data_IF_393547721521
#
_entry.id   IF_393547721521
#
_cell.length_a   1.000
_cell.length_b   1.000
_cell.length_c   1.000
_cell.angle_alpha   90.00
_cell.angle_beta   90.00
_cell.angle_gamma   90.00
#
_symmetry.space_group_name_H-M   'P 1'
#
loop_
_entity.id
_entity.type
_entity.pdbx_description
1 polymer ?
#
# COMPACT_ATOMS: atom_id res chain seq x y z
N UNK A 1 -76.31 -72.13 -74.80
CA UNK A 1 -74.94 -71.55 -74.65
C UNK A 1 -74.67 -72.01 -73.03
N UNK A 2 -74.24 -73.04 -72.98
CA UNK A 2 -74.11 -73.48 -71.20
C UNK A 2 -72.21 -72.75 -71.07
N UNK A 3 -72.66 -71.97 -70.32
CA UNK A 3 -71.05 -71.32 -69.81
C UNK A 3 -70.67 -71.58 -68.59
N UNK A 4 -69.70 -73.50 -68.49
CA UNK A 4 -69.39 -73.63 -67.07
C UNK A 4 -67.71 -72.85 -66.72
N UNK A 5 -67.97 -71.87 -65.97
CA UNK A 5 -66.97 -71.75 -65.57
C UNK A 5 -65.59 -72.02 -65.15
N UNK A 6 -64.22 -71.78 -65.36
CA UNK A 6 -63.07 -72.46 -64.91
C UNK A 6 -62.86 -73.50 -63.68
N UNK A 7 -62.52 -74.02 -63.12
CA UNK A 7 -62.12 -74.64 -61.88
C UNK A 7 -60.34 -74.32 -61.32
N UNK A 8 -60.48 -72.97 -61.18
CA UNK A 8 -59.00 -72.41 -60.74
C UNK A 8 -59.15 -72.37 -58.89
N UNK A 9 -60.32 -72.43 -58.64
CA UNK A 9 -60.06 -72.63 -56.94
C UNK A 9 -60.05 -73.91 -56.44
N UNK A 10 -58.80 -74.67 -56.25
CA UNK A 10 -59.05 -75.88 -55.29
C UNK A 10 -59.40 -75.10 -54.08
N UNK A 11 -60.65 -75.68 -54.17
CA UNK A 11 -60.97 -75.95 -52.29
C UNK A 11 -59.88 -76.71 -51.21
N UNK A 12 -59.12 -75.95 -50.38
CA UNK A 12 -58.86 -76.71 -49.43
C UNK A 12 -59.74 -77.27 -48.71
N UNK A 13 -59.14 -78.14 -47.74
CA UNK A 13 -59.89 -79.32 -46.39
C UNK A 13 -60.77 -78.12 -45.98
N UNK A 14 -62.01 -78.23 -45.51
CA UNK A 14 -63.33 -78.07 -44.95
C UNK A 14 -63.17 -77.19 -44.02
N UNK A 15 -63.61 -76.13 -43.66
CA UNK A 15 -62.85 -75.44 -42.71
C UNK A 15 -63.44 -75.59 -41.14
N UNK A 16 -64.05 -76.87 -41.08
CA UNK A 16 -64.16 -77.77 -39.95
C UNK A 16 -63.16 -78.72 -39.70
N UNK A 17 -62.44 -78.93 -40.70
CA UNK A 17 -61.45 -79.91 -40.65
C UNK A 17 -59.80 -79.45 -40.69
N UNK A 18 -59.92 -78.05 -40.85
CA UNK A 18 -58.56 -77.30 -40.32
C UNK A 18 -59.29 -76.50 -38.54
N UNK A 19 -60.34 -76.75 -38.52
CA UNK A 19 -60.51 -76.28 -37.06
C UNK A 19 -60.12 -77.35 -36.00
N UNK A 20 -60.38 -78.68 -36.74
CA UNK A 20 -60.46 -80.25 -35.71
C UNK A 20 -58.92 -80.20 -35.81
N UNK A 21 -58.16 -80.13 -37.01
CA UNK A 21 -56.37 -79.91 -36.55
C UNK A 21 -55.60 -79.23 -36.21
N UNK A 22 -55.96 -77.90 -36.21
CA UNK A 22 -55.41 -76.94 -34.98
C UNK A 22 -56.05 -76.99 -33.60
N UNK A 23 -57.31 -77.31 -33.47
CA UNK A 23 -57.69 -78.02 -32.08
C UNK A 23 -56.71 -78.97 -31.22
N UNK A 24 -56.66 -80.41 -32.18
CA UNK A 24 -55.83 -81.66 -31.99
C UNK A 24 -54.60 -81.24 -31.78
N UNK A 25 -54.17 -80.63 -32.57
CA UNK A 25 -52.60 -80.61 -32.75
C UNK A 25 -52.11 -79.30 -31.05
N UNK A 26 -53.29 -78.12 -31.00
CA UNK A 26 -52.98 -77.48 -29.54
C UNK A 26 -53.21 -77.92 -28.32
N UNK A 27 -54.33 -79.15 -28.19
CA UNK A 27 -54.78 -79.99 -26.96
C UNK A 27 -53.43 -81.05 -27.36
N UNK A 28 -52.75 -81.61 -28.55
CA UNK A 28 -51.59 -82.55 -28.18
C UNK A 28 -50.19 -81.59 -27.17
N UNK A 29 -49.90 -80.78 -27.87
CA UNK A 29 -48.89 -79.58 -27.59
C UNK A 29 -49.13 -79.17 -25.89
N UNK A 30 -50.63 -79.16 -25.53
CA UNK A 30 -50.71 -78.59 -24.40
C UNK A 30 -50.85 -80.29 -23.65
N UNK A 31 -51.02 -81.29 -23.99
CA UNK A 31 -50.99 -82.85 -23.39
C UNK A 31 -49.11 -82.82 -23.06
N UNK A 32 -48.04 -82.57 -24.49
CA UNK A 32 -46.94 -82.96 -24.23
C UNK A 32 -46.35 -81.93 -23.90
N UNK A 33 -46.66 -80.53 -23.47
CA UNK A 33 -45.77 -79.46 -22.90
C UNK A 33 -46.30 -80.01 -21.67
N UNK A 34 -47.80 -80.18 -20.83
CA UNK A 34 -47.94 -80.61 -19.38
C UNK A 34 -47.02 -82.10 -18.86
N UNK A 35 -46.62 -82.34 -20.19
CA UNK A 35 -46.16 -83.96 -19.72
C UNK A 35 -44.35 -84.02 -19.51
N UNK A 36 -43.93 -83.04 -20.57
CA UNK A 36 -42.31 -83.11 -20.75
C UNK A 36 -41.75 -81.92 -20.55
N UNK A 37 -42.32 -80.74 -19.56
CA UNK A 37 -42.37 -79.52 -19.47
C UNK A 37 -41.31 -78.80 -20.09
N UNK A 38 -41.67 -79.17 -21.74
CA UNK A 38 -40.64 -78.21 -22.49
C UNK A 38 -40.75 -76.85 -22.51
N UNK A 39 -41.84 -76.53 -21.97
CA UNK A 39 -42.01 -74.76 -21.87
C UNK A 39 -41.22 -74.07 -20.76
N UNK A 40 -40.91 -75.13 -19.49
CA UNK A 40 -40.08 -74.39 -19.02
C UNK A 40 -38.59 -74.03 -19.10
N UNK A 41 -38.19 -75.39 -20.04
CA UNK A 41 -36.97 -75.07 -20.76
C UNK A 41 -36.78 -73.56 -21.78
N UNK A 42 -38.21 -73.79 -22.34
CA UNK A 42 -38.03 -72.60 -23.57
C UNK A 42 -37.97 -71.44 -22.73
N UNK A 43 -38.88 -71.08 -21.95
CA UNK A 43 -38.96 -70.22 -21.08
C UNK A 43 -37.85 -69.80 -20.41
N UNK A 44 -36.86 -71.08 -20.09
CA UNK A 44 -35.33 -70.39 -19.41
C UNK A 44 -34.33 -69.86 -20.55
N UNK A 45 -34.60 -70.22 -21.68
CA UNK A 45 -33.64 -69.89 -23.02
C UNK A 45 -33.93 -68.56 -23.39
N UNK A 46 -35.21 -68.54 -23.23
CA UNK A 46 -35.92 -67.10 -23.52
C UNK A 46 -35.12 -65.86 -22.41
N UNK A 47 -35.29 -66.28 -21.43
CA UNK A 47 -35.56 -65.51 -19.87
C UNK A 47 -33.81 -65.17 -20.15
N UNK A 48 -33.01 -66.17 -20.42
CA UNK A 48 -31.83 -65.80 -20.77
C UNK A 48 -31.11 -64.90 -21.87
N UNK A 49 -31.50 -64.77 -23.00
CA UNK A 49 -31.77 -64.13 -23.89
C UNK A 49 -32.48 -62.53 -23.97
N UNK A 50 -33.23 -62.39 -22.82
CA UNK A 50 -33.62 -61.34 -22.96
C UNK A 50 -32.81 -60.47 -21.72
N UNK A 51 -32.52 -61.32 -20.65
CA UNK A 51 -31.69 -60.61 -19.58
C UNK A 51 -30.76 -59.29 -19.99
N UNK A 52 -30.10 -59.61 -20.88
CA UNK A 52 -28.90 -59.45 -21.46
C UNK A 52 -29.53 -57.66 -21.63
N UNK A 53 -30.54 -58.33 -22.80
CA UNK A 53 -31.43 -57.10 -23.05
C UNK A 53 -31.81 -55.87 -22.01
N UNK A 54 -32.58 -56.58 -21.30
CA UNK A 54 -32.85 -55.68 -19.80
C UNK A 54 -31.58 -55.07 -19.56
N UNK A 55 -30.66 -55.58 -19.22
CA UNK A 55 -29.77 -54.59 -18.53
C UNK A 55 -28.81 -53.85 -19.19
N UNK A 56 -28.54 -53.97 -20.92
CA UNK A 56 -28.16 -53.16 -21.87
C UNK A 56 -29.56 -51.91 -22.17
N UNK A 57 -30.93 -52.11 -21.85
CA UNK A 57 -31.57 -50.78 -21.69
C UNK A 57 -32.13 -49.90 -20.48
N UNK A 58 -31.65 -50.41 -19.61
CA UNK A 58 -31.25 -49.64 -18.33
C UNK A 58 -30.02 -48.90 -17.88
N UNK A 59 -29.07 -49.59 -19.14
CA UNK A 59 -27.84 -48.83 -18.46
C UNK A 59 -27.59 -47.32 -18.93
N UNK A 60 -28.42 -46.89 -19.92
CA UNK A 60 -28.81 -45.27 -20.69
C UNK A 60 -29.04 -44.57 -19.40
N UNK A 61 -29.88 -44.89 -18.70
CA UNK A 61 -30.69 -44.23 -17.57
C UNK A 61 -29.91 -44.10 -16.49
N UNK A 62 -29.02 -45.16 -15.76
CA UNK A 62 -28.19 -45.41 -14.91
C UNK A 62 -27.01 -44.75 -14.93
N UNK A 63 -26.06 -44.78 -16.23
CA UNK A 63 -25.30 -43.45 -16.76
C UNK A 63 -25.70 -42.16 -16.84
N UNK A 64 -27.10 -42.03 -16.97
CA UNK A 64 -27.50 -40.69 -16.69
C UNK A 64 -27.33 -40.19 -15.59
N UNK A 65 -27.98 -41.04 -14.74
CA UNK A 65 -27.85 -40.19 -13.16
C UNK A 65 -26.65 -40.42 -12.78
N UNK A 66 -25.63 -41.12 -12.86
CA UNK A 66 -24.43 -40.99 -12.30
C UNK A 66 -23.53 -39.54 -12.81
N UNK A 67 -23.88 -39.34 -14.45
CA UNK A 67 -23.30 -38.19 -14.91
C UNK A 67 -24.07 -37.01 -14.52
N UNK A 68 -25.55 -37.30 -14.06
CA UNK A 68 -26.07 -35.90 -13.81
C UNK A 68 -25.62 -35.81 -12.25
N UNK A 69 -25.07 -36.66 -11.07
CA UNK A 69 -24.68 -36.72 -10.14
C UNK A 69 -23.33 -35.60 -10.10
N UNK A 70 -22.39 -36.38 -11.07
CA UNK A 70 -21.24 -35.83 -11.05
C UNK A 70 -21.03 -34.82 -11.50
N UNK A 71 -21.91 -34.14 -12.84
CA UNK A 71 -21.71 -32.94 -12.57
C UNK A 71 -22.48 -31.63 -12.33
N UNK A 72 -23.56 -32.29 -11.11
CA UNK A 72 -24.17 -31.56 -9.78
C UNK A 72 -22.80 -31.30 -8.61
N UNK A 73 -22.13 -32.64 -8.60
CA UNK A 73 -21.21 -32.44 -7.34
C UNK A 73 -19.80 -31.72 -7.75
N UNK A 74 -19.63 -31.12 -9.27
CA UNK A 74 -18.57 -30.85 -9.68
C UNK A 74 -19.34 -29.06 -10.15
N UNK A 75 -20.66 -29.00 -10.42
CA UNK A 75 -20.99 -27.36 -9.83
C UNK A 75 -20.77 -26.90 -8.85
N UNK A 76 -21.54 -28.09 -7.75
CA UNK A 76 -21.47 -27.35 -6.14
C UNK A 76 -19.98 -27.30 -5.66
N UNK A 77 -19.10 -27.97 -5.95
CA UNK A 77 -17.61 -27.71 -5.76
C UNK A 77 -16.90 -26.54 -6.65
N UNK A 78 -17.16 -25.83 -7.46
CA UNK A 78 -16.69 -24.96 -8.24
C UNK A 78 -17.12 -23.71 -7.84
N UNK A 79 -18.98 -23.76 -6.86
CA UNK A 79 -19.52 -22.51 -6.32
C UNK A 79 -18.70 -22.42 -4.74
N UNK A 80 -18.23 -23.81 -4.25
CA UNK A 80 -18.03 -23.89 -2.90
C UNK A 80 -16.84 -22.91 -2.76
N UNK A 81 -15.37 -24.02 -3.56
CA UNK A 81 -14.17 -23.25 -4.18
C UNK A 81 -14.41 -21.28 -4.54
N UNK A 82 -15.08 -21.28 -5.29
CA UNK A 82 -15.38 -19.84 -6.10
C UNK A 82 -15.88 -19.19 -4.32
N UNK A 83 -16.69 -19.19 -3.68
CA UNK A 83 -17.38 -18.89 -2.27
C UNK A 83 -16.05 -18.83 -1.28
N UNK A 84 -15.42 -19.67 -1.07
CA UNK A 84 -13.99 -19.95 -0.41
C UNK A 84 -13.18 -19.25 -0.43
N UNK A 85 -12.58 -18.83 -2.02
CA UNK A 85 -11.66 -18.38 -2.55
C UNK A 85 -11.91 -16.41 -2.04
N UNK A 86 -13.37 -16.10 -2.55
CA UNK A 86 -13.81 -14.74 -2.16
C UNK A 86 -13.75 -14.49 -0.76
N UNK A 87 -14.24 -15.70 0.28
CA UNK A 87 -13.82 -15.31 2.09
C UNK A 87 -12.09 -15.77 2.48
N UNK A 88 -11.46 -15.88 1.48
CA UNK A 88 -9.97 -15.90 1.65
C UNK A 88 -9.63 -14.42 1.60
N UNK A 89 -9.88 -13.56 0.11
CA UNK A 89 -9.97 -12.52 -0.08
C UNK A 89 -10.36 -11.61 1.10
N UNK A 90 -11.89 -11.92 1.20
CA UNK A 90 -12.41 -11.07 2.22
C UNK A 90 -11.31 -10.71 3.58
N UNK A 91 -11.28 -11.82 3.76
CA UNK A 91 -10.26 -12.23 5.25
C UNK A 91 -8.82 -11.47 5.20
N UNK A 92 -8.24 -11.76 4.38
CA UNK A 92 -6.96 -11.16 3.74
C UNK A 92 -7.29 -9.67 3.80
N UNK A 93 -7.87 -8.99 3.12
CA UNK A 93 -8.12 -7.10 2.66
C UNK A 93 -8.34 -6.96 4.54
N UNK A 94 -9.00 -7.81 5.47
CA UNK A 94 -9.62 -7.40 6.73
C UNK A 94 -8.23 -7.21 7.80
N UNK A 95 -7.60 -8.10 7.27
CA UNK A 95 -6.13 -8.63 8.02
C UNK A 95 -5.47 -7.46 7.86
N UNK A 96 -5.08 -7.18 6.80
CA UNK A 96 -4.18 -6.07 6.09
C UNK A 96 -4.31 -4.95 6.59
N UNK A 97 -5.88 -4.72 6.97
CA UNK A 97 -6.29 -3.33 7.19
C UNK A 97 -6.07 -3.19 9.08
N UNK A 98 -5.87 -4.28 9.52
CA UNK A 98 -6.26 -4.36 10.81
C UNK A 98 -4.34 -4.19 11.30
N UNK A 99 -3.44 -4.85 10.32
CA UNK A 99 -2.25 -4.44 10.62
C UNK A 99 -1.92 -2.95 10.25
N UNK A 100 -2.37 -2.62 9.04
CA UNK A 100 -2.37 -1.35 8.93
C UNK A 100 -3.18 -0.27 10.18
N UNK A 101 -3.95 -0.26 10.77
CA UNK A 101 -4.38 0.68 11.57
C UNK A 101 -3.08 0.40 13.32
N UNK A 102 -3.18 -0.99 13.23
CA UNK A 102 -2.30 -1.48 14.58
C UNK A 102 -0.99 -0.64 14.33
N UNK A 103 -0.11 -0.56 12.88
CA UNK A 103 1.07 0.45 12.79
C UNK A 103 0.78 1.63 12.97
N UNK A 104 -0.56 2.19 12.51
CA UNK A 104 -0.60 3.72 12.93
C UNK A 104 -0.98 3.52 14.06
N UNK A 105 -1.78 3.45 15.00
CA UNK A 105 -1.77 3.42 16.45
C UNK A 105 -0.60 3.59 17.12
N UNK A 106 0.32 2.56 16.91
CA UNK A 106 1.63 2.17 17.39
C UNK A 106 3.00 3.32 17.30
N UNK A 107 2.67 3.64 15.97
CA UNK A 107 2.93 5.32 15.84
C UNK A 107 2.82 6.46 16.58
N UNK A 108 1.31 6.19 16.55
CA UNK A 108 0.51 7.38 17.31
C UNK A 108 0.64 7.67 18.77
N UNK A 109 0.90 6.44 19.53
CA UNK A 109 1.39 6.17 20.66
C UNK A 109 3.46 6.42 21.12
N UNK A 110 4.01 6.40 20.02
CA UNK A 110 5.45 6.85 20.21
C UNK A 110 5.36 7.81 20.31
N UNK A 111 5.01 8.69 18.94
CA UNK A 111 4.44 10.21 18.87
C UNK A 111 4.08 10.97 20.38
N UNK A 112 3.01 10.68 20.72
CA UNK A 112 2.45 10.78 21.68
C UNK A 112 3.96 10.70 23.59
N UNK A 113 4.31 9.65 23.40
CA UNK A 113 5.52 9.71 24.04
C UNK A 113 6.54 10.11 24.18
N UNK A 114 6.84 10.89 22.64
CA UNK A 114 8.06 12.04 22.40
C UNK A 114 7.57 13.02 22.73
N UNK A 115 6.17 13.53 22.87
CA UNK A 115 5.86 14.58 22.62
C UNK A 115 5.54 14.98 24.13
N UNK A 116 6.08 14.15 24.93
CA UNK A 116 5.55 14.69 26.69
C UNK A 116 7.12 14.72 27.08
N UNK A 117 8.10 14.34 26.70
CA UNK A 117 9.65 13.81 26.69
C UNK A 117 9.96 15.37 26.34
N UNK A 118 9.64 16.47 25.58
CA UNK A 118 9.71 17.54 25.16
C UNK A 118 9.39 18.74 26.14
N UNK A 119 10.59 19.81 26.36
CA UNK A 119 10.45 20.44 27.42
C UNK A 119 9.46 21.93 26.66
N UNK A 120 9.14 21.69 25.49
CA UNK A 120 8.29 22.06 25.33
C UNK A 120 6.79 22.27 24.32
N UNK A 121 6.27 23.06 23.94
CA UNK A 121 4.61 23.08 23.27
C UNK A 121 4.77 22.23 21.98
N UNK A 122 4.31 21.46 21.91
CA UNK A 122 4.36 20.71 20.66
C UNK A 122 2.72 20.65 19.86
N UNK A 123 2.87 20.35 18.52
CA UNK A 123 1.54 20.48 18.29
C UNK A 123 1.41 18.93 16.86
N UNK A 124 0.84 17.81 17.04
CA UNK A 124 0.91 16.72 15.96
C UNK A 124 0.08 17.41 14.74
N UNK A 125 0.92 16.97 13.71
CA UNK A 125 0.28 17.66 12.11
C UNK A 125 0.62 16.09 11.35
N UNK A 126 -0.23 15.97 10.61
CA UNK A 126 -0.13 14.78 9.72
C UNK A 126 0.58 15.63 8.22
N UNK A 127 1.39 14.44 8.01
CA UNK A 127 2.47 14.79 6.37
C UNK A 127 1.06 14.69 5.31
N UNK A 128 0.93 15.10 4.67
CA UNK A 128 -0.17 15.61 3.10
C UNK A 128 0.21 14.75 2.06
N UNK A 129 1.25 15.17 1.48
CA UNK A 129 2.60 14.93 0.63
C UNK A 129 3.64 15.35 0.30
N UNK A 130 4.55 14.85 -0.09
CA UNK A 130 6.17 15.14 -0.46
C UNK A 130 5.84 16.44 -1.92
N UNK A 131 6.92 17.60 -1.29
CA UNK A 131 7.21 18.63 -2.38
C UNK A 131 7.01 18.31 -4.01
N UNK A 132 6.74 19.45 -4.57
CA UNK A 132 6.57 19.04 -6.08
C UNK A 132 7.82 18.76 -7.06
N UNK A 133 9.13 19.63 -6.59
CA UNK A 133 10.25 19.56 -6.87
C UNK A 133 10.97 18.64 -6.34
N UNK A 134 11.82 17.78 -7.33
CA UNK A 134 12.47 16.85 -7.14
C UNK A 134 13.92 17.29 -6.58
N UNK A 135 14.38 18.24 -6.36
CA UNK A 135 15.58 19.07 -6.45
C UNK A 135 15.16 19.27 -4.68
N UNK A 136 14.07 19.68 -4.38
CA UNK A 136 14.13 20.47 -2.88
C UNK A 136 13.64 18.83 -1.76
N UNK A 137 13.86 18.87 -1.16
CA UNK A 137 13.44 17.60 0.16
C UNK A 137 12.62 18.68 0.60
N UNK A 138 11.23 18.99 0.82
CA UNK A 138 9.80 19.58 1.18
C UNK A 138 8.68 18.47 1.22
N UNK A 139 8.21 18.48 2.57
CA UNK A 139 6.82 18.29 2.66
C UNK A 139 5.86 19.01 3.37
N UNK A 140 4.56 18.81 2.94
CA UNK A 140 3.78 19.87 3.55
C UNK A 140 2.77 19.24 4.31
N UNK A 141 2.36 20.11 5.57
CA UNK A 141 1.80 19.26 6.72
C UNK A 141 0.37 19.73 6.59
N UNK A 142 -0.56 18.86 7.20
CA UNK A 142 -2.04 19.70 7.67
C UNK A 142 -2.38 20.61 8.49
N UNK A 143 -1.31 21.57 9.27
CA UNK A 143 -1.66 22.34 10.23
C UNK A 143 -0.47 23.47 10.01
N UNK A 144 -1.06 24.93 9.73
CA UNK A 144 -0.99 26.27 9.50
C UNK A 144 -0.76 27.61 10.43
N UNK A 145 -0.55 28.20 10.26
CA UNK A 145 -0.73 29.62 10.83
C UNK A 145 -2.15 29.46 11.35
N UNK A 146 -3.27 29.13 11.35
CA UNK A 146 -4.25 29.05 12.21
C UNK A 146 -4.37 28.43 13.40
N UNK A 147 -3.74 27.54 12.90
CA UNK A 147 -2.97 25.94 14.07
C UNK A 147 -2.15 26.84 15.11
N UNK A 148 -1.72 27.85 14.94
CA UNK A 148 -0.49 28.41 15.59
C UNK A 148 1.02 28.16 14.95
N UNK A 149 1.13 27.67 13.50
CA UNK A 149 2.43 26.97 13.06
C UNK A 149 2.76 28.40 12.58
N UNK A 150 4.42 29.00 12.72
CA UNK A 150 5.05 29.80 12.03
C UNK A 150 6.43 29.36 11.18
N UNK A 151 6.23 29.85 10.27
CA UNK A 151 8.07 29.97 9.64
C UNK A 151 9.09 29.98 10.51
N UNK A 152 9.56 29.11 10.42
CA UNK A 152 11.09 28.97 11.33
C UNK A 152 10.52 28.16 12.95
N UNK A 153 9.28 27.63 12.87
CA UNK A 153 9.26 26.03 13.71
C UNK A 153 9.90 24.94 13.14
N UNK A 154 10.24 24.47 14.38
CA UNK A 154 11.40 23.01 13.97
C UNK A 154 9.88 21.86 13.97
N UNK A 155 10.02 21.13 12.76
CA UNK A 155 9.38 19.81 12.92
C UNK A 155 10.45 18.45 13.34
N UNK A 156 9.87 17.70 14.32
CA UNK A 156 10.40 16.41 14.96
C UNK A 156 9.06 14.92 14.58
N UNK A 157 10.18 13.96 14.75
CA UNK A 157 9.45 12.63 15.23
C UNK A 157 9.32 12.55 16.23
N UNK A 158 9.59 10.80 16.47
CA UNK A 158 9.81 10.08 17.54
C UNK A 158 11.12 9.74 17.93
N UNK A 159 11.95 10.01 16.53
CA UNK A 159 13.38 9.72 16.60
C UNK A 159 14.00 10.78 16.86
N UNK A 160 13.55 12.25 16.57
CA UNK A 160 14.64 13.02 16.21
C UNK A 160 13.92 14.63 15.35
N UNK A 161 15.24 15.36 14.80
CA UNK A 161 14.97 16.33 13.82
C UNK A 161 14.24 16.21 12.42
N UNK A 162 13.12 16.36 11.80
CA UNK A 162 12.39 16.04 10.93
C UNK A 162 13.55 17.22 9.94
N UNK A 163 12.35 18.76 10.22
CA UNK A 163 13.32 19.74 9.63
C UNK A 163 12.67 20.78 9.99
N UNK A 164 12.22 21.79 9.31
CA UNK A 164 11.88 23.20 9.38
C UNK A 164 10.66 23.54 9.53
N UNK A 165 9.58 24.44 9.33
CA UNK A 165 8.37 25.19 8.29
C UNK A 165 9.38 26.06 7.66
N UNK A 166 9.11 25.97 6.58
CA UNK A 166 9.64 27.26 5.64
C UNK A 166 9.00 28.36 5.22
N UNK A 167 7.41 28.04 4.97
CA UNK A 167 6.29 28.80 4.82
C UNK A 167 5.14 28.11 5.83
N UNK A 168 4.52 29.06 6.34
CA UNK A 168 3.07 29.02 6.24
C UNK A 168 2.22 29.29 5.89
N UNK A 169 1.32 28.59 6.06
CA UNK A 169 -0.18 29.08 4.74
C UNK A 169 -1.31 29.06 6.06
N UNK A 170 -2.44 29.63 5.82
CA UNK A 170 -3.68 29.64 6.51
C UNK A 170 -3.55 28.14 7.06
N UNK A 171 -3.62 27.14 6.67
CA UNK A 171 -4.58 25.44 6.53
C UNK A 171 -3.06 24.78 6.75
N UNK A 172 -2.48 24.86 6.00
CA UNK A 172 -1.07 24.10 5.81
C UNK A 172 0.21 24.81 5.80
N UNK A 173 1.55 23.66 6.09
CA UNK A 173 2.96 24.61 6.18
C UNK A 173 3.69 23.53 5.37
N UNK A 174 4.47 24.52 4.86
CA UNK A 174 5.54 23.65 4.39
C UNK A 174 6.94 23.57 5.12
N UNK A 175 7.33 22.61 4.97
CA UNK A 175 8.10 22.04 6.20
C UNK A 175 9.79 21.49 4.77
N UNK A 176 10.65 22.00 5.36
CA UNK A 176 11.89 21.81 4.14
C UNK A 176 12.45 20.76 5.71
N UNK A 177 13.02 19.66 5.12
CA UNK A 177 13.62 18.29 5.14
C UNK A 177 15.08 18.44 6.37
N UNK A 178 15.28 18.51 7.09
CA UNK A 178 16.90 18.14 7.37
C UNK A 178 17.91 17.73 6.59
N UNK A 179 17.50 16.87 5.42
CA UNK A 179 18.18 16.26 4.45
C UNK A 179 18.00 17.25 3.49
N UNK A 180 17.68 18.45 2.94
CA UNK A 180 17.90 19.53 2.11
C UNK A 180 19.44 19.94 1.84
N UNK A 181 19.36 20.27 1.04
CA UNK A 181 20.99 21.12 0.94
C UNK A 181 20.86 22.67 1.34
N UNK A 182 19.74 23.48 1.37
CA UNK A 182 19.61 24.41 2.08
C UNK A 182 19.09 24.75 3.19
N UNK A 183 19.19 23.40 4.12
CA UNK A 183 18.69 22.99 5.58
C UNK A 183 20.05 23.01 6.19
N UNK A 184 20.33 23.91 7.12
CA UNK A 184 21.60 23.64 8.08
C UNK A 184 20.80 23.93 9.65
N UNK A 185 21.33 22.95 10.37
CA UNK A 185 20.95 23.01 11.24
C UNK A 185 22.27 23.12 12.38
N UNK A 186 22.36 24.22 13.76
CA UNK A 186 23.90 24.11 14.48
C UNK A 186 23.28 22.81 15.64
N UNK A 187 24.26 21.89 15.55
CA UNK A 187 24.21 20.70 16.06
C UNK A 187 25.64 20.77 17.37
N UNK A 188 25.30 19.54 18.57
CA UNK A 188 26.64 19.66 19.38
C UNK A 188 26.69 17.94 19.54
N UNK A 189 28.02 17.79 19.53
CA UNK A 189 28.13 16.03 19.48
C UNK A 189 28.10 15.96 20.85
N UNK A 190 27.67 14.98 21.17
CA UNK A 190 27.15 14.60 22.88
C UNK A 190 28.50 14.60 24.11
N UNK A 191 29.30 13.42 23.08
CA UNK A 191 30.54 12.89 23.73
C UNK A 191 31.23 13.76 24.62
N UNK A 192 31.22 15.18 23.59
CA UNK A 192 32.47 16.19 24.00
C UNK A 192 32.01 17.52 23.61
N UNK A 193 30.99 17.61 23.90
CA UNK A 193 30.28 19.39 23.41
C UNK A 193 30.23 20.21 22.28
N UNK A 194 31.52 19.32 21.32
CA UNK A 194 31.85 20.01 19.69
C UNK A 194 30.76 20.70 19.62
N UNK A 195 30.60 21.62 18.94
CA UNK A 195 29.48 22.66 18.41
C UNK A 195 30.16 22.44 16.97
N UNK A 196 28.99 22.11 16.09
CA UNK A 196 29.17 21.86 14.51
C UNK A 196 27.73 22.83 13.52
N UNK A 197 28.13 22.59 12.49
CA UNK A 197 26.61 22.71 11.80
C UNK A 197 25.96 21.41 10.73
N UNK A 198 25.49 21.06 10.94
CA UNK A 198 24.95 19.76 9.88
C UNK A 198 23.99 20.41 8.83
N UNK A 199 24.34 20.28 7.50
CA UNK A 199 23.27 20.49 6.25
C UNK A 199 23.02 19.01 5.36
N UNK A 200 21.95 19.74 4.99
CA UNK A 200 21.83 18.31 4.27
C UNK A 200 22.41 17.92 2.92
N UNK A 201 22.52 16.71 2.98
CA UNK A 201 23.45 16.46 1.61
C UNK A 201 22.35 15.92 0.07
N UNK A 202 21.15 16.15 0.12
CA UNK A 202 20.00 16.46 -0.74
C UNK A 202 19.75 14.95 -1.03
N UNK A 203 19.89 14.56 -2.38
CA UNK A 203 19.35 13.02 -2.49
C UNK A 203 19.96 12.01 -1.86
N UNK A 204 20.90 12.23 -1.43
CA UNK A 204 21.81 10.98 -0.50
C UNK A 204 20.68 10.71 0.76
N UNK A 205 19.71 11.36 0.69
CA UNK A 205 19.42 11.20 2.86
C UNK A 205 20.52 11.50 3.91
N UNK A 206 21.36 11.97 3.35
CA UNK A 206 22.72 12.05 4.69
C UNK A 206 22.72 13.29 4.90
N UNK A 207 23.47 13.71 6.06
CA UNK A 207 24.08 14.62 6.37
C UNK A 207 25.35 15.23 6.53
N UNK A 208 25.89 16.04 6.18
CA UNK A 208 27.31 16.28 6.51
C UNK A 208 27.63 17.63 7.51
N UNK A 209 28.60 17.30 7.75
CA UNK A 209 29.38 18.30 9.11
C UNK A 209 30.44 19.12 8.29
N UNK A 210 29.87 20.17 7.52
CA UNK A 210 30.99 21.13 6.83
C UNK A 210 31.82 21.99 8.04
N UNK A 211 32.66 22.67 7.28
CA UNK A 211 33.60 23.74 8.07
C UNK A 211 34.55 22.68 9.34
N UNK A 212 34.38 21.91 9.32
CA UNK A 212 35.13 21.15 10.90
C UNK A 212 36.64 20.71 10.50
N UNK A 213 37.82 21.60 11.18
CA UNK A 213 39.27 21.34 11.26
C UNK A 213 39.83 19.56 11.21
N UNK A 214 40.43 19.50 10.35
CA UNK A 214 40.62 17.87 9.81
C UNK A 214 41.18 17.13 11.33
N UNK A 215 41.77 17.97 12.80
CA UNK A 215 41.89 17.84 13.92
C UNK A 215 40.95 17.89 14.93
N UNK A 216 39.83 18.07 14.17
CA UNK A 216 38.81 17.97 15.30
C UNK A 216 38.14 16.67 16.05
N UNK A 217 37.54 16.60 16.86
CA UNK A 217 37.86 15.23 18.14
C UNK A 217 36.66 14.85 17.72
N UNK A 218 35.79 14.52 16.66
CA UNK A 218 34.96 13.57 16.52
C UNK A 218 35.13 12.46 15.78
N UNK A 219 34.31 11.08 16.20
CA UNK A 219 34.43 10.20 15.93
C UNK A 219 33.64 9.20 15.14
N UNK A 220 33.51 7.92 14.17
CA UNK A 220 32.57 7.43 13.70
C UNK A 220 31.59 7.08 15.23
N UNK A 221 30.21 6.99 15.33
CA UNK A 221 29.00 6.89 15.60
C UNK A 221 28.68 7.50 17.27
N UNK A 222 29.16 9.34 16.90
CA UNK A 222 29.53 10.23 17.80
C UNK A 222 27.62 10.74 17.75
N UNK A 223 26.93 10.87 18.39
CA UNK A 223 25.79 11.31 18.24
C UNK A 223 25.75 12.45 18.08
N UNK A 224 24.54 13.11 17.40
CA UNK A 224 24.41 14.71 17.04
C UNK A 224 23.29 14.96 18.08
N UNK A 225 23.25 15.99 18.21
CA UNK A 225 22.02 16.58 19.00
C UNK A 225 21.75 18.52 18.71
N UNK A 226 20.70 19.20 18.59
CA UNK A 226 20.41 20.51 18.30
C UNK A 226 21.37 21.09 19.93
N UNK A 227 21.97 22.34 19.06
CA UNK A 227 22.71 22.84 20.05
C UNK A 227 22.06 24.04 20.56
N UNK A 228 21.12 24.36 20.37
CA UNK A 228 19.94 25.81 20.98
C UNK A 228 20.55 26.71 20.68
N UNK A 229 21.70 26.76 19.94
CA UNK A 229 22.34 28.36 19.95
C UNK A 229 21.61 29.28 19.15
N UNK A 230 20.92 28.73 17.85
CA UNK A 230 20.30 29.51 17.25
C UNK A 230 19.10 30.28 17.79
N UNK A 231 18.41 29.35 18.89
CA UNK A 231 16.85 29.63 19.55
C UNK A 231 15.98 29.56 18.52
N UNK A 232 16.25 28.44 17.25
CA UNK A 232 15.25 27.66 17.06
C UNK A 232 14.76 26.87 17.13
N UNK A 233 16.03 25.87 17.20
CA UNK A 233 15.84 24.89 18.02
C UNK A 233 16.06 24.44 19.61
N UNK A 234 14.99 23.95 20.29
CA UNK A 234 15.65 23.02 21.45
C UNK A 234 16.59 22.40 21.57
N UNK A 235 17.80 22.71 22.23
CA UNK A 235 18.93 22.24 22.98
C UNK A 235 18.55 20.52 23.22
N UNK A 236 19.45 19.82 22.67
CA UNK A 236 18.88 18.53 23.07
C UNK A 236 18.46 17.07 21.99
N UNK A 237 17.60 17.80 21.04
CA UNK A 237 17.16 16.74 20.25
C UNK A 237 17.94 16.11 19.76
N UNK A 238 17.78 15.04 19.21
CA UNK A 238 18.66 14.06 18.28
C UNK A 238 17.97 14.72 16.77
N UNK A 239 19.36 14.30 16.25
CA UNK A 239 19.89 15.17 14.81
C UNK A 239 19.90 14.05 14.15
N UNK A 240 21.00 13.07 14.30
CA UNK A 240 21.88 11.75 13.90
C UNK A 240 22.85 11.68 14.38
N UNK A 241 23.80 10.39 13.72
CA UNK A 241 24.98 9.88 14.19
C UNK A 241 25.77 10.11 13.08
N UNK A 242 26.78 10.28 13.18
CA UNK A 242 28.33 10.08 12.64
C UNK A 242 29.19 8.86 12.10
N UNK A 243 28.80 8.66 10.95
CA UNK A 243 28.84 7.40 9.92
C UNK A 243 30.04 6.94 9.55
N UNK A 244 30.12 8.40 9.08
CA UNK A 244 31.97 8.27 8.23
C UNK A 244 33.01 9.80 8.41
N UNK A 245 33.88 9.56 8.82
CA UNK A 245 35.16 10.80 8.62
C UNK A 245 36.04 10.61 7.64
N UNK A 246 36.19 11.21 6.70
CA UNK A 246 36.95 11.33 5.13
C UNK A 246 38.26 12.79 5.91
N UNK A 247 38.99 12.27 6.12
CA UNK A 247 39.84 13.47 6.28
C UNK A 247 41.24 13.30 5.08
N UNK A 248 41.45 14.44 4.44
CA UNK A 248 42.54 14.00 3.19
C UNK A 248 43.85 15.33 3.76
N UNK A 249 44.71 14.84 4.09
CA UNK A 249 45.84 15.94 4.55
C UNK A 249 46.01 16.92 3.37
N UNK A 250 45.45 17.08 2.07
CA UNK A 250 45.54 18.05 1.19
C UNK A 250 44.08 19.18 1.79
N UNK A 251 43.44 19.00 2.38
CA UNK A 251 42.72 20.02 2.99
C UNK A 251 42.27 20.39 4.13
N UNK A 252 42.18 21.54 4.87
CA UNK A 252 41.60 22.49 6.09
C UNK A 252 40.70 21.70 6.51
N UNK A 253 39.84 21.01 6.01
CA UNK A 253 38.41 20.85 6.57
C UNK A 253 38.44 19.13 6.22
N UNK A 254 38.08 18.79 7.38
CA UNK A 254 37.22 17.35 7.17
C UNK A 254 35.84 16.87 6.45
N UNK A 255 36.02 16.18 5.80
CA UNK A 255 34.30 15.52 5.31
C UNK A 255 33.78 14.83 6.06
N UNK A 256 32.54 15.13 7.25
CA UNK A 256 31.48 14.23 7.98
C UNK A 256 30.58 13.84 7.56
N UNK A 257 30.35 12.60 7.32
CA UNK A 257 28.94 12.00 6.86
C UNK A 257 28.25 11.09 7.85
N UNK A 258 26.95 12.03 8.30
CA UNK A 258 25.88 11.71 9.71
C UNK A 258 24.61 10.80 8.95
N UNK A 259 24.22 10.22 9.65
CA UNK A 259 23.06 9.61 9.48
C UNK A 259 22.05 10.25 10.03
N UNK A 260 20.81 10.72 9.36
CA UNK A 260 20.07 11.50 10.30
C UNK A 260 19.51 10.35 11.34
N UNK A 261 18.59 10.89 12.57
CA UNK A 261 18.32 10.07 13.77
C UNK A 261 17.25 10.03 13.23
N UNK A 262 16.21 10.97 12.48
CA UNK A 262 14.50 10.68 12.24
C UNK A 262 14.35 9.96 11.29
N UNK A 263 13.22 9.52 10.86
CA UNK A 263 12.90 8.44 9.82
C UNK A 263 11.94 9.49 8.64
N UNK A 264 13.10 10.72 8.02
CA UNK A 264 12.44 11.34 7.03
C UNK A 264 12.04 11.24 6.00
N UNK A 265 11.55 9.95 5.60
CA UNK A 265 10.87 9.65 4.11
C UNK A 265 9.77 8.48 5.07
N UNK A 266 9.51 8.16 6.27
CA UNK A 266 8.87 6.93 6.62
C UNK A 266 7.48 7.37 7.36
N UNK A 267 7.70 8.63 8.36
CA UNK A 267 6.90 9.21 9.44
C UNK A 267 5.44 9.74 8.44
N UNK A 268 4.15 9.33 8.90
CA UNK A 268 3.01 9.98 8.58
C UNK A 268 2.90 11.20 9.51
N UNK A 269 3.30 11.17 10.84
CA UNK A 269 2.78 12.19 11.69
C UNK A 269 3.94 12.33 12.65
N UNK A 270 4.34 14.05 12.42
CA UNK A 270 5.06 14.74 12.88
C UNK A 270 4.74 15.18 14.24
N UNK A 271 5.40 16.19 15.00
CA UNK A 271 5.21 17.34 15.82
C UNK A 271 5.76 18.40 15.77
N UNK A 272 5.04 19.91 15.41
CA UNK A 272 5.58 20.71 15.21
C UNK A 272 5.86 21.32 16.63
N UNK A 273 7.02 21.98 17.28
CA UNK A 273 7.18 23.17 18.14
C UNK A 273 6.95 24.30 18.05
N UNK A 274 6.20 24.21 19.21
CA UNK A 274 5.87 25.91 19.02
C UNK A 274 7.15 26.87 19.39
N UNK A 275 7.89 27.59 18.49
CA UNK A 275 9.10 28.69 18.94
C UNK A 275 8.62 29.96 20.12
N UNK A 276 9.03 29.36 21.03
CA UNK A 276 8.46 31.12 21.95
C UNK A 276 9.58 31.56 22.36
N UNK A 277 10.81 30.97 21.66
CA UNK A 277 11.80 31.43 21.84
C UNK A 277 12.16 32.93 21.35
N UNK A 278 11.59 32.60 19.92
CA UNK A 278 12.07 33.57 18.90
C UNK A 278 11.12 35.07 19.21
N UNK A 279 10.31 34.66 20.43
CA UNK A 279 9.42 36.00 20.65
C UNK A 279 10.13 36.86 21.85
N UNK A 280 10.70 36.51 22.32
CA UNK A 280 11.67 37.27 23.43
C UNK A 280 12.71 37.85 22.75
N UNK A 281 13.22 37.98 22.00
CA UNK A 281 14.08 38.81 21.11
C UNK A 281 13.37 40.18 20.80
N UNK A 282 13.32 41.34 21.24
CA UNK A 282 12.99 42.70 21.31
C UNK A 282 13.17 42.93 19.48
N UNK A 283 11.75 43.27 19.12
CA UNK A 283 11.97 44.35 17.85
C UNK A 283 12.88 45.68 18.07
N UNK A 284 14.02 45.65 18.51
CA UNK A 284 14.67 46.89 18.85
C UNK A 284 15.48 47.29 17.45
N UNK A 285 15.36 47.33 16.40
CA UNK A 285 16.09 47.23 14.56
C UNK A 285 15.18 47.87 14.13
N UNK A 286 13.81 48.54 14.28
CA UNK A 286 12.70 49.44 13.13
C UNK A 286 12.68 50.61 13.87
N UNK A 287 13.79 51.23 14.49
CA UNK A 287 14.13 52.78 15.16
C UNK A 287 15.27 53.31 14.58
N UNK A 288 15.51 52.85 13.74
CA UNK A 288 16.87 54.03 13.03
C UNK A 288 16.64 55.26 12.34
N UNK A 289 16.66 56.36 13.56
CA UNK A 289 16.19 57.74 12.66
C UNK A 289 17.02 57.74 11.52
N UNK A 290 15.92 57.74 10.48
CA UNK A 290 16.53 58.35 9.03
C UNK A 290 17.96 59.91 9.24
N UNK A 291 19.02 59.51 8.97
CA UNK A 291 19.95 59.86 8.75
C UNK A 291 19.61 61.58 8.19
N UNK A 292 20.40 62.64 9.11
CA UNK A 292 20.45 63.40 8.54
C UNK A 292 21.73 63.79 7.33
N UNK A 293 20.56 64.30 6.30
CA UNK A 293 21.65 64.18 5.29
C UNK A 293 22.73 65.72 5.67
N UNK A 294 24.19 65.42 5.31
CA UNK A 294 24.69 66.67 5.35
C UNK A 294 24.94 67.52 4.28
N UNK A 295 24.48 68.73 4.91
CA UNK A 295 24.02 70.27 4.42
C UNK A 295 24.69 70.54 2.96
N UNK A 296 24.05 70.87 1.93
CA UNK A 296 24.54 70.79 0.56
C UNK A 296 25.94 72.24 0.50
N UNK A 297 26.75 71.90 0.80
CA UNK A 297 27.77 73.08 0.44
C UNK A 297 27.31 73.86 -0.37
N UNK A 298 26.96 75.14 -0.73
CA UNK A 298 26.18 76.04 -1.03
C UNK A 298 27.96 76.75 -1.68
N UNK A 299 28.34 76.61 -3.43
CA UNK A 299 29.35 77.19 -3.96
C UNK A 299 29.17 78.27 -3.85
N UNK A 300 30.14 79.54 -3.64
CA UNK A 300 30.26 80.91 -3.57
C UNK A 300 30.07 81.17 -5.08
N UNK A 301 29.42 82.05 -5.18
CA UNK A 301 28.69 82.86 -7.05
C UNK A 301 29.78 83.84 -7.47
N UNK A 302 30.92 83.64 -8.13
CA UNK A 302 31.98 84.34 -8.91
C UNK A 302 30.98 85.68 -9.42
N UNK A 303 31.43 86.52 -8.83
CA UNK A 303 31.29 87.52 -9.49
C UNK A 303 32.06 88.03 -10.34
N UNK A 304 31.59 88.01 -12.02
CA UNK A 304 31.97 88.61 -12.93
C UNK A 304 31.96 89.70 -13.11
N UNK A 305 33.16 90.97 -13.16
CA UNK A 305 32.84 91.79 -13.11
C UNK A 305 33.41 92.66 -14.47
N UNK A 306 33.04 93.67 -15.21
CA UNK A 306 33.00 94.36 -16.52
C UNK A 306 34.29 94.60 -16.59
N UNK A 307 34.87 94.23 -17.61
CA UNK A 307 35.61 95.47 -18.73
C UNK A 307 35.89 95.11 -20.13
N UNK A 308 35.07 96.51 -20.77
CA UNK A 308 35.25 96.58 -22.09
C UNK A 308 36.29 97.38 -21.85
N UNK A 309 37.37 98.15 -23.08
CA UNK A 309 36.66 97.97 -24.05
C UNK A 309 37.31 97.27 -25.42
#
# INVERSE_FOLDING_TARGET
MDHTPPPFFNRGPAPLIRLAFFASLSLALLVLDARFRYAEGLRSVVALAVYPLQTLATLPAALGERMAGYFASQAQLRDENAELRAKILDTSQAAQRYEAAQAEAGQLRRLIGAAERLPVKSMPAEILYNGRDPYSRKVVIDKGSQSGVRAGSPVVDEAGVIGQVTRAHALAAEVTLLTDKDQAIPVQVVRNGLRAVAFGAGASGMLELRFMASNAEIQNGDRLVTSGIDGTYPPGIPVGTVARIERDAAYAFARIVCQPAAGVERGRYVLVIENELRQAQPRDEAGAPADKRPGRIRKPRRKDGDAAP
#
